data_IF_764711336716
#
_entry.id   IF_764711336716
#
_cell.length_a   1.000
_cell.length_b   1.000
_cell.length_c   1.000
_cell.angle_alpha   90.00
_cell.angle_beta   90.00
_cell.angle_gamma   90.00
#
_symmetry.space_group_name_H-M   'P 1'
#
loop_
_entity.id
_entity.type
_entity.pdbx_description
1 polymer ?
#
# COMPACT_ATOMS: atom_id res chain seq x y z
N UNK A 1 76.52 -44.66 70.85
CA UNK A 1 75.95 -43.95 71.61
C UNK A 1 75.61 -42.44 70.60
N UNK A 2 74.68 -41.87 70.90
CA UNK A 2 74.36 -40.67 71.53
C UNK A 2 74.98 -39.74 71.85
N UNK A 3 75.09 -38.44 71.17
CA UNK A 3 73.96 -37.61 70.52
C UNK A 3 74.76 -35.68 70.45
N UNK A 4 74.33 -35.36 69.56
CA UNK A 4 74.15 -33.76 69.30
C UNK A 4 74.61 -32.82 69.98
N UNK A 5 74.73 -31.35 69.28
CA UNK A 5 74.40 -30.64 68.21
C UNK A 5 75.30 -29.62 67.65
N UNK A 6 74.72 -29.65 66.71
CA UNK A 6 75.11 -28.14 65.62
C UNK A 6 73.88 -27.02 66.30
N UNK A 7 74.49 -26.22 65.69
CA UNK A 7 73.56 -24.77 65.75
C UNK A 7 73.44 -24.43 64.25
N UNK A 8 73.03 -24.06 63.87
CA UNK A 8 72.31 -23.53 62.27
C UNK A 8 72.23 -22.23 62.09
N UNK A 9 72.20 -21.15 61.71
CA UNK A 9 71.28 -19.85 61.54
C UNK A 9 70.98 -19.62 59.77
N UNK A 10 69.62 -19.82 59.27
CA UNK A 10 69.51 -19.99 58.28
C UNK A 10 68.68 -18.07 57.75
N UNK A 11 68.95 -17.60 56.94
CA UNK A 11 67.76 -16.66 56.31
C UNK A 11 68.83 -16.87 55.22
N UNK A 12 68.34 -17.62 53.68
CA UNK A 12 69.21 -17.18 52.78
C UNK A 12 68.90 -16.21 51.94
N UNK A 13 69.80 -15.65 50.79
CA UNK A 13 70.68 -16.50 49.89
C UNK A 13 71.50 -15.32 49.92
N UNK A 14 73.02 -15.45 50.38
CA UNK A 14 74.24 -15.11 49.63
C UNK A 14 75.53 -15.72 50.50
N UNK A 15 76.40 -16.81 50.50
CA UNK A 15 77.54 -17.38 50.88
C UNK A 15 78.52 -16.72 50.48
N UNK A 16 79.10 -15.75 50.66
CA UNK A 16 80.15 -15.06 50.40
C UNK A 16 81.50 -15.15 50.97
N UNK A 17 82.51 -15.66 50.65
CA UNK A 17 84.02 -15.86 51.43
C UNK A 17 84.30 -14.50 50.62
N UNK A 18 85.34 -13.67 51.59
CA UNK A 18 86.53 -12.51 50.52
C UNK A 18 87.25 -12.76 50.58
N UNK A 19 88.45 -12.60 49.86
CA UNK A 19 89.70 -12.51 49.87
C UNK A 19 90.08 -11.62 48.60
N UNK A 20 90.32 -10.38 48.81
CA UNK A 20 91.60 -9.57 48.39
C UNK A 20 92.37 -9.55 47.34
N UNK A 21 92.04 -8.84 46.04
CA UNK A 21 93.35 -7.79 45.75
C UNK A 21 92.30 -7.06 44.69
N UNK A 22 92.77 -5.47 44.22
CA UNK A 22 92.05 -4.80 43.09
C UNK A 22 92.86 -4.19 42.12
N UNK A 23 92.87 -4.74 41.18
CA UNK A 23 93.20 -3.73 39.57
C UNK A 23 93.11 -4.19 38.70
N UNK A 24 91.92 -4.78 38.18
CA UNK A 24 91.49 -5.56 36.55
C UNK A 24 90.10 -5.73 36.91
N UNK A 25 88.63 -4.54 36.29
CA UNK A 25 87.27 -4.72 35.96
C UNK A 25 86.94 -3.53 35.45
N UNK A 26 87.44 -2.85 34.62
CA UNK A 26 86.73 -1.37 34.22
C UNK A 26 86.70 -1.28 32.55
N UNK A 27 87.29 -1.85 31.78
CA UNK A 27 87.45 -1.74 30.22
C UNK A 27 86.52 -3.00 29.85
N UNK A 28 85.77 -4.34 30.45
CA UNK A 28 85.04 -5.25 29.56
C UNK A 28 84.14 -4.63 29.80
N UNK A 29 83.24 -4.63 31.21
CA UNK A 29 81.99 -3.84 31.40
C UNK A 29 81.06 -2.85 30.65
N UNK A 30 82.36 -1.70 29.79
CA UNK A 30 81.84 -0.94 29.01
C UNK A 30 81.90 -1.62 28.05
N UNK A 31 82.71 -2.50 27.04
CA UNK A 31 82.43 -2.91 25.87
C UNK A 31 81.19 -3.63 25.32
N UNK A 32 80.92 -4.64 26.72
CA UNK A 32 79.62 -5.73 26.46
C UNK A 32 78.66 -4.56 26.77
N UNK A 33 78.26 -3.58 26.91
CA UNK A 33 77.56 -2.53 26.71
C UNK A 33 76.92 -1.49 25.98
N UNK A 34 78.04 -2.09 25.29
CA UNK A 34 78.19 -0.92 23.67
C UNK A 34 77.51 -2.19 22.41
N UNK A 35 78.18 -3.31 22.91
CA UNK A 35 77.91 -4.01 21.90
C UNK A 35 76.07 -4.40 21.69
N UNK A 36 75.70 -4.73 22.77
CA UNK A 36 74.47 -5.26 23.12
C UNK A 36 73.46 -3.68 22.62
N UNK A 37 73.93 -2.56 22.62
CA UNK A 37 73.18 -1.28 22.18
C UNK A 37 73.08 -1.62 20.55
N UNK A 38 74.07 -1.99 20.04
CA UNK A 38 74.19 -2.00 18.31
C UNK A 38 73.56 -3.32 17.69
N UNK A 39 73.54 -4.67 18.64
CA UNK A 39 72.99 -5.37 18.74
C UNK A 39 71.23 -5.36 18.54
N UNK A 40 70.47 -4.39 19.19
CA UNK A 40 69.45 -4.06 19.62
C UNK A 40 68.57 -2.96 18.62
N UNK A 41 69.52 -2.51 18.08
CA UNK A 41 69.56 -1.27 17.06
C UNK A 41 69.12 -1.38 15.99
N UNK A 42 70.36 -2.54 15.35
CA UNK A 42 70.08 -3.24 14.02
C UNK A 42 69.00 -4.16 14.63
N UNK A 43 68.79 -4.55 15.21
CA UNK A 43 66.98 -5.85 14.97
C UNK A 43 66.06 -4.53 15.08
N UNK A 44 66.36 -3.55 15.36
CA UNK A 44 65.02 -2.24 15.24
C UNK A 44 65.14 -1.73 13.73
N UNK A 45 65.82 -1.52 13.42
CA UNK A 45 66.05 -1.50 11.65
C UNK A 45 66.19 -2.39 10.94
N UNK A 46 66.37 -3.97 11.47
CA UNK A 46 65.50 -4.85 10.16
C UNK A 46 63.85 -5.19 10.43
N UNK A 47 63.29 -4.70 11.79
CA UNK A 47 62.13 -4.48 11.85
C UNK A 47 61.36 -3.74 11.07
N UNK A 48 61.76 -2.44 11.06
CA UNK A 48 61.65 -1.27 10.76
C UNK A 48 61.43 -1.39 9.05
N UNK A 49 61.95 -2.03 8.33
CA UNK A 49 62.15 -2.31 6.62
C UNK A 49 61.72 -3.77 6.37
N UNK A 50 61.55 -4.63 7.58
CA UNK A 50 60.51 -5.30 7.49
C UNK A 50 58.79 -5.10 7.59
N UNK A 51 58.55 -4.30 8.50
CA UNK A 51 57.10 -3.72 8.65
C UNK A 51 57.21 -2.80 7.45
N UNK A 52 57.92 -1.95 6.72
CA UNK A 52 57.96 -1.18 5.65
C UNK A 52 57.07 -1.90 4.97
N UNK A 53 57.76 -3.22 4.19
CA UNK A 53 57.31 -3.92 2.93
C UNK A 53 56.02 -4.96 3.29
N UNK A 54 55.74 -4.51 4.24
CA UNK A 54 54.02 -5.74 4.44
C UNK A 54 53.23 -5.45 3.62
N UNK A 55 52.58 -6.42 3.13
CA UNK A 55 51.33 -6.99 2.08
C UNK A 55 51.03 -7.99 3.02
N UNK A 56 49.10 -7.52 2.40
CA UNK A 56 48.09 -8.70 3.13
C UNK A 56 47.32 -8.43 2.44
N UNK A 57 46.70 -9.55 2.14
CA UNK A 57 45.56 -9.88 0.82
C UNK A 57 43.99 -9.91 1.63
N UNK A 58 44.06 -10.23 2.43
CA UNK A 58 42.69 -10.41 3.37
C UNK A 58 42.61 -10.01 4.63
N UNK A 59 41.60 -10.22 5.19
CA UNK A 59 41.50 -9.32 6.85
C UNK A 59 42.30 -10.58 7.55
N UNK A 60 42.37 -11.78 7.38
CA UNK A 60 42.70 -12.96 8.42
C UNK A 60 44.36 -12.70 8.65
N UNK A 61 45.27 -12.39 7.06
CA UNK A 61 46.48 -12.03 7.05
C UNK A 61 46.82 -10.50 7.86
N UNK A 62 46.11 -9.62 7.47
CA UNK A 62 46.13 -8.25 8.63
C UNK A 62 45.87 -8.67 10.06
N UNK A 63 45.17 -9.45 10.46
CA UNK A 63 44.94 -9.61 11.83
C UNK A 63 46.31 -10.39 12.14
N UNK A 64 46.62 -11.39 11.46
CA UNK A 64 48.36 -12.08 11.41
C UNK A 64 49.34 -11.35 12.22
N UNK A 65 49.43 -10.02 11.01
CA UNK A 65 50.16 -9.24 11.03
C UNK A 65 50.23 -8.43 12.58
N UNK A 66 49.17 -8.01 12.43
CA UNK A 66 48.53 -7.28 14.09
C UNK A 66 49.23 -8.07 15.04
N UNK A 67 49.01 -9.34 15.04
CA UNK A 67 49.47 -10.37 16.50
C UNK A 67 50.76 -10.63 16.06
N UNK A 68 51.56 -10.66 14.90
CA UNK A 68 53.04 -10.92 15.14
C UNK A 68 53.69 -9.90 15.93
N UNK A 69 53.10 -8.24 15.14
CA UNK A 69 53.77 -7.15 15.78
C UNK A 69 53.35 -6.33 16.89
N UNK A 70 51.97 -6.24 17.11
CA UNK A 70 51.56 -5.35 17.81
C UNK A 70 50.62 -6.03 19.09
N UNK A 71 50.75 -7.19 19.52
CA UNK A 71 50.27 -7.82 20.05
C UNK A 71 50.98 -7.76 21.63
N UNK A 72 50.47 -8.46 22.63
CA UNK A 72 51.30 -8.57 24.00
C UNK A 72 51.73 -9.30 23.73
N UNK A 73 52.04 -10.39 23.28
CA UNK A 73 53.63 -11.08 23.12
C UNK A 73 53.87 -11.26 21.59
N UNK A 74 53.92 -9.60 20.89
CA UNK A 74 54.59 -9.63 19.77
C UNK A 74 55.89 -8.69 19.89
N UNK A 75 56.56 -8.94 18.91
CA UNK A 75 57.74 -8.43 18.63
C UNK A 75 58.39 -7.56 19.12
N UNK A 76 57.65 -6.36 18.69
CA UNK A 76 57.85 -4.73 19.51
C UNK A 76 57.59 -4.91 20.43
N UNK A 77 56.80 -5.74 21.40
CA UNK A 77 56.21 -5.31 22.66
C UNK A 77 57.85 -6.00 23.69
N UNK A 78 58.20 -7.51 22.90
CA UNK A 78 59.25 -7.85 23.31
C UNK A 78 60.64 -7.05 23.32
N UNK A 79 60.65 -6.36 22.30
CA UNK A 79 62.10 -5.38 22.25
C UNK A 79 61.27 -4.19 23.30
N UNK A 80 60.34 -3.68 23.85
CA UNK A 80 59.88 -2.84 24.73
C UNK A 80 60.15 -3.47 26.09
N UNK A 81 60.47 -5.12 26.43
CA UNK A 81 60.48 -5.82 27.49
C UNK A 81 62.26 -5.30 27.76
N UNK A 82 62.84 -5.91 26.37
CA UNK A 82 64.66 -5.51 26.58
C UNK A 82 65.04 -4.49 26.61
N UNK A 83 64.09 -3.13 26.20
CA UNK A 83 64.79 -1.75 26.45
C UNK A 83 64.87 -1.47 27.99
N UNK A 84 64.52 -2.47 28.95
CA UNK A 84 64.05 -2.37 30.15
C UNK A 84 66.03 -2.61 31.11
N UNK A 85 66.87 -2.62 30.33
CA UNK A 85 68.19 -3.29 30.87
C UNK A 85 68.98 -2.49 29.66
N UNK A 86 68.66 -1.47 29.05
CA UNK A 86 69.40 -0.66 28.73
C UNK A 86 69.98 0.50 29.77
N UNK A 87 71.40 0.71 28.85
CA UNK A 87 71.92 1.75 30.20
C UNK A 87 71.80 3.28 29.64
N UNK A 88 71.52 3.88 30.89
CA UNK A 88 71.03 5.46 30.93
C UNK A 88 71.46 6.49 29.72
N UNK A 89 72.43 6.07 29.42
CA UNK A 89 72.73 7.06 28.29
C UNK A 89 72.71 6.32 26.77
N UNK A 90 72.09 5.27 27.03
CA UNK A 90 71.25 4.48 25.46
C UNK A 90 70.22 4.94 25.31
N UNK A 91 69.42 4.62 26.38
CA UNK A 91 68.00 5.06 26.25
C UNK A 91 67.36 6.21 25.75
N UNK A 92 67.97 7.32 25.27
CA UNK A 92 67.12 8.26 24.41
C UNK A 92 67.09 7.69 22.62
N UNK A 93 68.39 7.40 22.76
CA UNK A 93 68.86 7.05 21.32
C UNK A 93 67.50 5.35 20.55
N UNK A 94 67.95 4.74 21.48
CA UNK A 94 66.94 3.62 20.94
C UNK A 94 65.80 3.81 21.20
N UNK A 95 65.04 4.09 22.39
CA UNK A 95 63.29 4.81 22.98
C UNK A 95 62.89 5.34 21.39
N UNK A 96 63.46 6.50 20.96
CA UNK A 96 63.04 7.15 19.88
C UNK A 96 62.91 6.29 18.28
N UNK A 97 63.84 5.25 18.25
CA UNK A 97 63.88 4.28 17.17
C UNK A 97 63.10 3.08 17.05
N UNK A 98 62.20 2.58 18.79
CA UNK A 98 61.70 2.18 18.96
C UNK A 98 60.20 2.58 19.00
N UNK A 99 59.92 3.49 19.18
CA UNK A 99 58.72 4.68 18.81
C UNK A 99 58.44 4.74 17.23
N UNK A 100 59.25 4.85 16.43
CA UNK A 100 59.57 5.08 15.37
C UNK A 100 58.65 3.53 14.45
N UNK A 101 59.29 2.49 14.88
CA UNK A 101 58.95 1.20 14.32
C UNK A 101 57.75 0.84 14.89
N UNK A 102 57.08 1.48 16.18
CA UNK A 102 55.83 1.11 16.28
C UNK A 102 54.76 1.87 15.74
N UNK A 103 55.19 3.04 15.82
CA UNK A 103 54.32 4.27 14.92
C UNK A 103 54.30 3.47 13.46
N UNK A 104 55.25 3.17 12.68
CA UNK A 104 55.24 2.81 11.26
C UNK A 104 54.65 1.22 10.97
N UNK A 105 54.56 0.50 12.28
CA UNK A 105 53.71 -0.69 12.08
C UNK A 105 52.17 -0.51 12.23
N UNK A 106 51.81 0.09 13.24
CA UNK A 106 50.62 0.93 13.35
C UNK A 106 49.98 1.87 12.03
N UNK A 107 50.66 2.62 11.66
CA UNK A 107 50.71 2.98 10.34
C UNK A 107 50.39 2.03 8.96
N UNK A 108 51.02 1.25 8.89
CA UNK A 108 50.95 0.05 7.75
C UNK A 108 50.14 -1.26 7.84
N UNK A 109 49.98 -1.58 9.40
CA UNK A 109 48.80 -2.37 9.42
C UNK A 109 47.39 -1.37 9.25
N UNK A 110 47.25 -0.13 9.61
CA UNK A 110 46.06 0.71 9.19
C UNK A 110 45.77 1.01 7.65
N UNK A 111 47.06 1.17 7.19
CA UNK A 111 46.67 1.34 5.31
C UNK A 111 46.16 -0.16 4.60
N UNK A 112 46.98 -1.17 5.29
CA UNK A 112 46.75 -2.47 4.49
C UNK A 112 45.13 -2.67 5.15
N UNK A 113 44.30 -2.27 6.12
CA UNK A 113 42.97 -2.22 7.03
C UNK A 113 41.72 -1.69 5.80
N UNK A 114 42.24 -0.40 5.72
CA UNK A 114 41.50 0.75 5.07
C UNK A 114 41.69 -0.08 3.56
N UNK A 115 42.76 -0.08 2.48
CA UNK A 115 42.68 -0.83 1.51
C UNK A 115 41.98 -2.06 1.19
N UNK A 116 41.96 -3.25 2.13
CA UNK A 116 41.24 -4.62 2.55
C UNK A 116 39.65 -3.98 2.70
N UNK A 117 39.16 -2.69 3.10
CA UNK A 117 37.24 -2.67 3.71
C UNK A 117 37.04 -1.97 2.69
N UNK A 118 38.06 -1.05 1.38
CA UNK A 118 37.23 -0.58 -0.03
C UNK A 118 37.69 -1.45 -0.90
N UNK A 119 37.94 -2.55 -0.92
CA UNK A 119 38.09 -3.53 -1.82
C UNK A 119 36.43 -4.59 -1.87
N UNK A 120 36.20 -4.90 -0.54
CA UNK A 120 34.99 -5.75 -0.14
C UNK A 120 33.64 -4.62 -0.48
N UNK A 121 33.93 -3.65 -0.45
CA UNK A 121 32.64 -2.70 -0.85
C UNK A 121 32.10 -2.38 -2.37
N UNK A 122 33.26 -3.41 -3.00
CA UNK A 122 32.75 -2.82 -4.62
C UNK A 122 32.32 -4.44 -5.97
N UNK A 123 31.44 -5.28 -4.67
CA UNK A 123 31.41 -6.61 -5.60
C UNK A 123 29.89 -6.55 -5.36
N UNK A 124 28.82 -6.07 -4.83
CA UNK A 124 27.26 -5.88 -5.30
C UNK A 124 27.28 -5.37 -6.19
N UNK A 125 27.18 -6.17 -7.25
CA UNK A 125 27.02 -5.96 -8.96
C UNK A 125 25.44 -6.62 -8.90
N UNK A 126 24.82 -5.83 -8.19
CA UNK A 126 23.17 -6.17 -7.81
C UNK A 126 22.64 -4.96 -9.59
N UNK A 127 22.03 -5.25 -10.27
CA UNK A 127 20.98 -5.12 -11.72
C UNK A 127 19.79 -4.67 -10.91
N UNK A 128 19.59 -3.39 -10.60
CA UNK A 128 18.77 -2.52 -9.94
C UNK A 128 17.33 -2.32 -11.04
N UNK A 129 18.15 -2.82 -12.06
CA UNK A 129 16.79 -2.81 -13.52
C UNK A 129 16.15 -4.40 -13.28
N UNK A 130 16.73 -4.95 -12.73
CA UNK A 130 16.13 -6.48 -12.86
C UNK A 130 14.58 -6.54 -12.10
N UNK A 131 13.53 -6.89 -12.83
CA UNK A 131 11.96 -7.11 -12.09
C UNK A 131 11.77 -7.74 -10.72
N UNK A 132 11.31 -7.15 -9.46
CA UNK A 132 10.85 -7.60 -8.18
C UNK A 132 10.32 -8.61 -8.99
N UNK A 133 10.50 -9.84 -7.51
CA UNK A 133 9.04 -11.16 -8.01
C UNK A 133 7.80 -10.78 -7.84
N UNK A 134 6.78 -10.85 -8.76
CA UNK A 134 6.06 -10.23 -8.97
C UNK A 134 4.89 -10.73 -7.92
N UNK A 135 4.48 -9.47 -7.48
CA UNK A 135 3.36 -9.74 -6.27
C UNK A 135 1.99 -9.69 -6.88
N UNK A 136 1.08 -10.46 -7.49
CA UNK A 136 0.20 -10.27 -8.30
C UNK A 136 -1.18 -9.48 -7.25
N UNK A 137 -1.41 -7.99 -7.89
CA UNK A 137 -2.30 -6.90 -7.31
C UNK A 137 -3.94 -7.69 -7.90
N UNK A 138 -5.05 -7.56 -7.05
CA UNK A 138 -6.44 -7.87 -7.49
C UNK A 138 -6.74 -7.15 -8.09
N UNK A 139 -7.69 -6.81 -8.80
CA UNK A 139 -8.74 -5.84 -9.41
C UNK A 139 -10.00 -5.67 -8.58
N UNK A 140 -10.69 -4.64 -8.86
CA UNK A 140 -11.87 -4.35 -8.44
C UNK A 140 -12.91 -4.72 -9.77
N UNK A 141 -14.10 -5.29 -9.76
CA UNK A 141 -15.12 -5.56 -10.51
C UNK A 141 -14.92 -4.15 -10.98
N UNK A 142 -15.31 -3.55 -12.59
CA UNK A 142 -15.42 -2.34 -13.08
C UNK A 142 -16.77 -1.79 -12.46
N UNK A 143 -18.13 -2.92 -12.33
CA UNK A 143 -19.55 -2.06 -11.84
C UNK A 143 -19.31 -1.32 -10.40
N UNK A 144 -18.27 -2.57 -9.36
CA UNK A 144 -18.40 -1.73 -8.27
C UNK A 144 -17.34 -0.71 -8.41
N UNK A 145 -16.33 -0.20 -9.09
CA UNK A 145 -15.78 0.94 -9.24
C UNK A 145 -16.85 2.41 -9.73
N UNK A 146 -17.82 1.76 -10.70
CA UNK A 146 -18.08 2.71 -10.87
C UNK A 146 -19.86 3.15 -10.15
N UNK A 147 -20.55 1.85 -9.17
CA UNK A 147 -21.62 2.10 -8.34
C UNK A 147 -20.68 2.58 -6.98
N UNK A 148 -19.47 2.21 -6.42
CA UNK A 148 -18.76 3.35 -5.36
C UNK A 148 -18.79 4.88 -6.38
N UNK A 149 -18.32 5.18 -7.12
CA UNK A 149 -18.15 6.68 -7.68
C UNK A 149 -19.49 7.38 -7.75
N UNK A 150 -20.64 6.74 -8.13
CA UNK A 150 -21.70 7.46 -7.83
C UNK A 150 -22.31 7.15 -6.70
N UNK A 151 -22.48 6.49 -5.55
CA UNK A 151 -22.64 6.41 -4.40
C UNK A 151 -21.90 7.50 -3.53
N UNK A 152 -20.35 7.99 -3.92
CA UNK A 152 -19.51 8.61 -3.51
C UNK A 152 -19.95 10.48 -3.56
N UNK A 153 -20.40 10.28 -5.11
CA UNK A 153 -21.18 11.71 -5.34
C UNK A 153 -22.11 11.77 -4.57
N UNK A 154 -23.10 11.33 -4.65
CA UNK A 154 -24.67 11.44 -4.10
C UNK A 154 -24.32 11.37 -2.50
N UNK A 155 -23.22 10.45 -1.93
CA UNK A 155 -23.09 10.89 -0.11
C UNK A 155 -22.60 12.27 0.18
N UNK A 156 -21.78 12.81 -0.54
CA UNK A 156 -21.42 14.22 -1.02
C UNK A 156 -22.10 15.12 -1.04
N UNK A 157 -23.38 14.99 -1.77
CA UNK A 157 -24.62 15.64 -1.47
C UNK A 157 -25.75 15.52 -0.40
N UNK A 158 -25.38 14.46 0.47
CA UNK A 158 -25.86 14.04 1.96
C UNK A 158 -27.26 13.04 1.86
N UNK A 159 -27.19 12.18 0.47
CA UNK A 159 -27.74 10.90 0.70
C UNK A 159 -27.18 9.77 1.03
N UNK A 160 -27.94 9.13 2.15
CA UNK A 160 -27.73 7.87 2.76
C UNK A 160 -27.55 6.50 2.04
N UNK A 161 -27.08 5.65 2.11
CA UNK A 161 -27.47 4.11 1.54
C UNK A 161 -28.67 3.73 2.39
N UNK A 162 -29.70 2.80 1.48
CA UNK A 162 -30.62 2.45 1.47
C UNK A 162 -30.54 0.85 1.05
N UNK A 163 -30.65 -0.40 1.60
CA UNK A 163 -30.78 -1.26 0.98
C UNK A 163 -31.92 -2.41 1.46
N UNK A 164 -32.17 -3.36 0.69
CA UNK A 164 -33.32 -3.98 0.91
C UNK A 164 -32.99 -5.15 -0.08
N UNK A 165 -34.16 -6.34 0.10
CA UNK A 165 -33.93 -7.88 -0.32
C UNK A 165 -34.35 -7.79 -2.12
N UNK A 166 -34.01 -8.54 -2.44
CA UNK A 166 -33.72 -8.99 -3.84
C UNK A 166 -35.17 -9.57 -4.20
N UNK A 167 -35.57 -10.63 -3.72
CA UNK A 167 -36.99 -11.21 -3.29
C UNK A 167 -37.76 -10.58 -3.35
N UNK A 168 -38.90 -9.75 -3.35
CA UNK A 168 -39.97 -8.89 -2.71
C UNK A 168 -41.41 -9.21 -3.46
N UNK A 169 -42.10 -8.79 -2.49
CA UNK A 169 -43.37 -8.79 -2.85
C UNK A 169 -43.96 -7.73 -3.88
N UNK A 170 -45.02 -7.99 -4.59
CA UNK A 170 -45.62 -7.01 -5.78
C UNK A 170 -46.21 -5.64 -4.49
N UNK A 171 -46.75 -5.61 -3.77
CA UNK A 171 -47.01 -4.45 -3.14
C UNK A 171 -46.02 -3.66 -2.86
N UNK A 172 -44.54 -4.03 -1.98
CA UNK A 172 -43.83 -3.03 -2.63
C UNK A 172 -43.07 -3.00 -3.93
N UNK A 173 -43.35 -3.58 -4.67
CA UNK A 173 -42.12 -3.00 -6.06
C UNK A 173 -42.88 -2.52 -7.01
N UNK A 174 -45.09 -3.06 -6.92
CA UNK A 174 -45.25 -2.15 -7.90
C UNK A 174 -46.23 -1.31 -7.49
N UNK A 175 -47.83 -1.82 -6.32
CA UNK A 175 -48.86 -1.63 -5.51
C UNK A 175 -48.37 -0.52 -4.92
N UNK A 176 -47.80 -0.23 -4.04
CA UNK A 176 -47.16 1.37 -3.67
C UNK A 176 -46.44 2.09 -4.29
N UNK A 177 -45.81 1.97 -5.65
CA UNK A 177 -45.57 2.69 -6.62
C UNK A 177 -46.37 2.86 -7.77
N UNK A 178 -47.78 3.03 -7.40
CA UNK A 178 -48.66 3.31 -8.59
C UNK A 178 -49.25 2.82 -9.78
N UNK A 179 -48.45 1.15 -9.40
CA UNK A 179 -48.67 0.46 -10.66
C UNK A 179 -50.33 0.04 -10.84
N UNK A 180 -50.89 -0.07 -12.08
CA UNK A 180 -51.91 -0.76 -12.09
C UNK A 180 -51.88 -2.26 -11.71
N UNK A 181 -52.94 -2.93 -11.24
CA UNK A 181 -52.95 -4.55 -11.43
C UNK A 181 -53.02 -5.14 -12.11
N UNK A 182 -53.53 -5.07 -13.64
CA UNK A 182 -53.03 -5.02 -14.96
C UNK A 182 -52.00 -4.61 -15.63
N UNK A 183 -51.16 -3.89 -15.12
CA UNK A 183 -50.45 -3.34 -15.74
C UNK A 183 -49.01 -3.70 -16.92
N UNK A 184 -48.60 -3.76 -17.84
CA UNK A 184 -47.69 -4.61 -18.67
C UNK A 184 -46.77 -4.92 -17.97
N UNK A 185 -45.65 -4.41 -16.91
CA UNK A 185 -44.36 -4.66 -16.20
C UNK A 185 -44.76 -5.95 -15.20
N UNK A 186 -46.37 -5.69 -14.24
CA UNK A 186 -46.67 -6.86 -13.57
C UNK A 186 -46.54 -8.26 -14.75
N UNK A 187 -46.49 -8.50 -15.82
CA UNK A 187 -46.54 -9.22 -16.72
C UNK A 187 -45.49 -10.74 -16.54
N UNK A 188 -45.33 -11.78 -16.41
CA UNK A 188 -44.55 -12.66 -16.49
C UNK A 188 -43.75 -12.73 -17.58
N UNK A 189 -44.44 -11.79 -18.73
CA UNK A 189 -43.20 -11.64 -19.58
C UNK A 189 -42.16 -10.95 -19.22
N UNK A 190 -42.00 -9.83 -18.20
CA UNK A 190 -40.92 -9.12 -17.81
C UNK A 190 -40.41 -9.30 -16.86
N UNK A 191 -41.18 -9.89 -15.90
CA UNK A 191 -41.24 -9.99 -14.21
C UNK A 191 -40.59 -11.29 -14.36
N UNK A 192 -39.90 -12.08 -13.11
CA UNK A 192 -39.33 -13.55 -12.67
C UNK A 192 -40.63 -13.58 -11.76
N UNK A 193 -41.39 -14.60 -11.24
CA UNK A 193 -42.31 -14.83 -10.70
C UNK A 193 -41.69 -15.76 -9.89
N UNK A 194 -41.51 -16.39 -8.18
CA UNK A 194 -41.33 -17.15 -7.18
C UNK A 194 -42.37 -17.52 -6.76
N UNK A 195 -43.33 -16.98 -6.24
CA UNK A 195 -44.30 -17.32 -6.29
C UNK A 195 -46.44 -16.60 -6.43
N UNK A 196 -46.91 -17.20 -7.20
CA UNK A 196 -48.22 -16.14 -7.97
C UNK A 196 -49.65 -16.58 -7.32
N UNK A 197 -50.39 -15.38 -6.95
CA UNK A 197 -51.36 -15.77 -6.26
C UNK A 197 -52.48 -14.32 -7.27
N UNK A 198 -53.36 -15.26 -8.02
CA UNK A 198 -54.40 -14.75 -8.77
C UNK A 198 -55.32 -13.97 -8.06
N UNK A 199 -56.01 -14.36 -7.28
CA UNK A 199 -56.80 -13.45 -6.24
C UNK A 199 -56.35 -12.55 -5.76
N UNK A 200 -55.08 -12.30 -5.50
CA UNK A 200 -54.67 -11.12 -4.69
C UNK A 200 -53.16 -10.77 -4.99
N UNK A 201 -52.86 -9.95 -6.52
CA UNK A 201 -51.75 -9.79 -6.62
C UNK A 201 -50.48 -9.06 -6.14
N UNK A 202 -51.20 -8.65 -5.20
CA UNK A 202 -50.50 -7.91 -3.86
C UNK A 202 -49.18 -8.75 -3.12
N UNK A 203 -49.58 -10.16 -3.24
CA UNK A 203 -48.95 -10.98 -2.79
C UNK A 203 -47.96 -12.12 -3.13
N UNK A 204 -48.04 -11.42 -4.64
CA UNK A 204 -46.69 -12.21 -5.54
C UNK A 204 -45.50 -11.73 -4.97
N UNK A 205 -45.25 -13.29 -4.97
CA UNK A 205 -43.04 -13.39 -4.31
C UNK A 205 -42.63 -13.31 -6.06
N UNK A 206 -41.77 -12.19 -6.23
CA UNK A 206 -40.90 -11.75 -7.07
C UNK A 206 -39.49 -11.17 -7.31
N UNK A 207 -39.02 -11.54 -7.82
CA UNK A 207 -37.62 -10.76 -8.25
C UNK A 207 -38.14 -9.71 -8.93
N UNK A 208 -37.46 -8.56 -7.99
CA UNK A 208 -37.72 -7.21 -7.95
C UNK A 208 -37.18 -6.88 -9.27
N UNK A 209 -37.97 -5.79 -10.06
CA UNK A 209 -37.71 -5.44 -11.60
C UNK A 209 -36.93 -3.61 -11.31
N UNK A 210 -36.92 -3.16 -10.25
CA UNK A 210 -36.43 -1.63 -10.34
C UNK A 210 -35.99 -2.05 -8.20
N UNK A 211 -35.26 -0.73 -8.03
CA UNK A 211 -34.97 -1.14 -6.52
C UNK A 211 -35.45 -0.12 -5.40
N UNK A 212 -36.97 0.31 -6.56
CA UNK A 212 -38.27 1.21 -6.06
C UNK A 212 -38.64 0.54 -4.44
N UNK A 213 -38.93 -1.05 -4.56
CA UNK A 213 -39.08 -1.67 -3.19
C UNK A 213 -38.21 -0.75 -2.33
N UNK A 214 -37.46 -0.15 -1.99
CA UNK A 214 -36.64 0.08 -1.10
C UNK A 214 -37.11 1.41 -0.41
N UNK A 215 -37.64 2.29 -1.31
CA UNK A 215 -38.00 2.96 -1.50
C UNK A 215 -39.24 3.27 -0.69
N UNK A 216 -40.16 2.54 -0.90
CA UNK A 216 -41.08 2.02 -0.50
C UNK A 216 -41.21 1.83 0.90
N UNK A 217 -40.53 0.82 1.37
CA UNK A 217 -39.93 0.26 2.71
C UNK A 217 -39.50 1.41 3.60
N UNK A 218 -38.65 2.30 2.87
CA UNK A 218 -37.89 3.53 3.97
C UNK A 218 -39.18 4.32 4.23
N UNK A 219 -40.28 4.35 3.60
CA UNK A 219 -41.48 5.72 3.35
C UNK A 219 -42.40 5.13 4.55
N UNK A 220 -42.23 3.93 4.56
CA UNK A 220 -43.34 3.43 5.62
C UNK A 220 -42.45 3.37 6.92
N UNK A 221 -41.38 3.58 7.17
CA UNK A 221 -41.00 3.58 8.57
C UNK A 221 -39.96 4.48 8.59
N UNK A 222 -39.76 5.54 8.21
CA UNK A 222 -39.18 6.92 8.23
C UNK A 222 -39.89 7.85 7.72
N UNK A 223 -40.22 9.07 8.61
CA UNK A 223 -41.17 10.18 8.50
C UNK A 223 -40.02 10.99 8.09
N UNK A 224 -40.00 12.10 6.77
CA UNK A 224 -39.54 13.20 6.23
C UNK A 224 -38.97 14.13 7.37
N UNK A 225 -37.94 14.49 6.82
CA UNK A 225 -36.79 14.54 5.36
C UNK A 225 -36.29 13.10 5.61
N UNK A 226 -36.37 12.57 3.80
CA UNK A 226 -35.82 11.39 3.94
C UNK A 226 -34.64 11.77 2.56
N UNK A 227 -33.66 11.33 2.72
CA UNK A 227 -32.61 11.61 1.44
C UNK A 227 -31.86 10.06 1.71
N UNK A 228 -32.19 9.13 0.52
CA UNK A 228 -31.82 8.08 0.02
C UNK A 228 -31.30 7.41 -0.99
N UNK A 229 -30.21 6.87 -1.20
CA UNK A 229 -30.06 5.89 -2.35
C UNK A 229 -29.58 4.74 -2.49
N UNK A 230 -30.56 3.61 -3.38
CA UNK A 230 -30.76 2.55 -3.10
C UNK A 230 -29.74 1.68 -3.92
N UNK A 231 -28.52 1.02 -4.06
CA UNK A 231 -27.99 0.42 -4.98
C UNK A 231 -28.73 -1.00 -4.88
N UNK A 232 -28.61 -1.84 -5.73
CA UNK A 232 -28.89 -2.57 -5.56
C UNK A 232 -29.04 -3.46 -7.37
N UNK A 233 -29.21 -5.24 -7.39
CA UNK A 233 -29.30 -6.08 -8.28
C UNK A 233 -30.89 -5.67 -8.72
N UNK A 234 -31.28 -6.32 -9.68
CA UNK A 234 -32.52 -6.44 -10.56
C UNK A 234 -32.59 -7.23 -11.83
N UNK A 235 -33.56 -7.43 -11.76
CA UNK A 235 -34.28 -8.49 -12.56
C UNK A 235 -35.24 -8.50 -13.25
N UNK A 236 -35.02 -8.35 -14.92
CA UNK A 236 -35.49 -8.34 -15.80
C UNK A 236 -36.01 -9.99 -16.37
N UNK A 237 -37.51 -10.70 -17.30
CA UNK A 237 -37.36 -11.83 -17.82
C UNK A 237 -37.29 -11.06 -19.77
N UNK A 238 -36.18 -11.03 -19.87
CA UNK A 238 -35.72 -9.93 -21.06
C UNK A 238 -34.43 -11.17 -21.82
N UNK A 239 -34.39 -11.42 -23.32
CA UNK A 239 -33.34 -11.71 -23.60
C UNK A 239 -32.00 -11.55 -24.07
N UNK A 240 -31.15 -12.13 -23.57
CA UNK A 240 -29.81 -11.75 -23.51
C UNK A 240 -29.33 -11.92 -24.28
N UNK A 241 -29.10 -10.29 -24.63
CA UNK A 241 -28.14 -9.85 -25.83
C UNK A 241 -27.19 -8.66 -25.38
N UNK A 242 -26.33 -8.56 -26.56
CA UNK A 242 -25.08 -7.52 -26.26
C UNK A 242 -25.48 -6.24 -24.89
N UNK A 243 -26.64 -6.05 -25.11
CA UNK A 243 -27.14 -4.97 -24.52
C UNK A 243 -28.14 -4.81 -23.48
N UNK A 244 -28.65 -6.29 -23.34
CA UNK A 244 -29.66 -6.42 -22.25
C UNK A 244 -29.06 -8.09 -21.65
N UNK A 245 -29.56 -7.97 -20.13
CA UNK A 245 -29.15 -9.45 -19.37
C UNK A 245 -30.24 -9.54 -18.38
N UNK A 246 -30.58 -10.82 -18.22
CA UNK A 246 -31.93 -10.95 -17.20
C UNK A 246 -31.70 -10.52 -15.48
N UNK A 247 -30.53 -10.22 -15.25
CA UNK A 247 -30.42 -9.19 -13.86
C UNK A 247 -29.11 -8.06 -14.52
N UNK A 248 -29.29 -7.13 -13.63
CA UNK A 248 -28.06 -6.16 -13.98
C UNK A 248 -28.41 -5.65 -12.57
N UNK A 249 -27.66 -4.26 -12.57
CA UNK A 249 -27.76 -3.40 -11.20
C UNK A 249 -28.22 -1.72 -11.23
N UNK A 250 -28.85 -1.83 -10.50
CA UNK A 250 -29.68 -0.10 -10.63
C UNK A 250 -29.26 0.73 -8.99
N UNK A 251 -29.10 1.87 -9.56
CA UNK A 251 -29.00 2.72 -8.20
C UNK A 251 -29.97 3.84 -8.44
N UNK A 252 -30.81 3.81 -7.10
CA UNK A 252 -32.24 4.87 -7.21
C UNK A 252 -32.39 5.69 -6.39
N UNK A 253 -32.45 7.07 -6.24
CA UNK A 253 -32.25 7.69 -5.30
C UNK A 253 -33.82 8.25 -5.11
N UNK A 254 -34.22 9.11 -3.82
CA UNK A 254 -35.35 9.11 -3.19
C UNK A 254 -35.14 10.47 -2.46
N UNK A 255 -35.48 11.81 -2.71
CA UNK A 255 -35.28 12.69 -2.07
C UNK A 255 -36.79 13.78 -1.62
N UNK A 256 -37.26 13.43 -0.28
CA UNK A 256 -38.41 14.20 -0.06
C UNK A 256 -38.28 15.02 1.36
N UNK A 257 -38.82 15.92 1.19
CA UNK A 257 -38.51 17.05 2.20
C UNK A 257 -40.08 17.97 2.13
N UNK A 258 -40.08 19.49 2.47
CA UNK A 258 -41.22 20.34 2.56
C UNK A 258 -40.52 21.28 1.33
N UNK A 259 -41.69 21.93 0.01
CA UNK A 259 -41.09 23.23 -0.90
C UNK A 259 -39.97 22.06 -1.87
N UNK A 260 -39.92 20.43 -2.04
CA UNK A 260 -39.00 20.14 -2.93
C UNK A 260 -39.40 20.29 -4.37
N UNK A 261 -39.12 20.76 -5.33
CA UNK A 261 -39.51 21.02 -6.86
C UNK A 261 -38.60 20.51 -7.69
N UNK A 262 -39.18 20.55 -8.88
CA UNK A 262 -38.68 20.08 -10.51
C UNK A 262 -37.20 20.34 -10.25
N UNK A 263 -36.77 21.89 -10.11
CA UNK A 263 -36.03 22.29 -9.94
C UNK A 263 -34.58 21.82 -9.20
N UNK A 264 -35.00 21.51 -8.22
CA UNK A 264 -33.72 20.74 -7.28
C UNK A 264 -33.32 19.72 -7.95
N UNK A 265 -34.32 18.71 -8.65
CA UNK A 265 -33.88 17.33 -9.41
C UNK A 265 -33.37 17.94 -10.28
N UNK A 266 -33.37 18.90 -11.90
CA UNK A 266 -32.62 19.11 -12.51
C UNK A 266 -31.12 19.69 -12.14
N UNK A 267 -30.92 20.52 -10.77
CA UNK A 267 -30.10 20.66 -10.22
C UNK A 267 -29.10 19.52 -9.40
N UNK A 268 -29.51 18.75 -8.81
CA UNK A 268 -28.79 16.83 -8.95
C UNK A 268 -28.46 16.75 -10.04
N UNK A 269 -29.61 16.62 -10.64
CA UNK A 269 -28.68 15.58 -12.00
C UNK A 269 -28.16 16.06 -12.97
N UNK A 270 -27.58 17.92 -12.71
CA UNK A 270 -26.76 18.25 -13.51
C UNK A 270 -25.45 17.93 -12.87
N UNK A 271 -25.37 18.32 -11.69
CA UNK A 271 -24.10 17.96 -10.52
C UNK A 271 -23.63 16.73 -10.73
N UNK A 272 -24.83 15.59 -10.95
CA UNK A 272 -24.04 14.29 -10.66
C UNK A 272 -22.99 13.85 -12.20
N UNK A 273 -24.16 14.38 -13.47
CA UNK A 273 -23.91 14.67 -14.58
C UNK A 273 -22.24 15.31 -14.87
N UNK A 274 -22.14 16.47 -14.25
CA UNK A 274 -20.74 16.98 -14.80
C UNK A 274 -19.57 16.33 -13.66
N UNK A 275 -19.93 15.91 -12.21
CA UNK A 275 -19.11 15.38 -11.43
C UNK A 275 -18.70 13.92 -12.16
N UNK A 276 -19.68 12.86 -12.94
CA UNK A 276 -19.60 11.37 -13.26
C UNK A 276 -18.46 11.36 -14.30
N UNK A 277 -18.86 12.65 -15.25
CA UNK A 277 -18.48 12.48 -16.84
C UNK A 277 -17.76 14.04 -16.98
N UNK A 278 -17.67 14.84 -16.40
CA UNK A 278 -16.46 15.98 -16.25
C UNK A 278 -17.27 17.44 -16.63
N UNK A 279 -16.99 18.39 -16.27
CA UNK A 279 -17.31 19.95 -15.82
C UNK A 279 -18.28 19.84 -17.06
N UNK A 280 -17.99 20.34 -18.56
CA UNK A 280 -18.83 20.63 -19.68
C UNK A 280 -19.73 19.66 -19.87
N UNK A 281 -20.04 18.43 -19.17
CA UNK A 281 -21.19 17.86 -19.18
C UNK A 281 -22.23 18.40 -19.57
N UNK A 282 -23.39 18.42 -20.34
CA UNK A 282 -24.91 19.31 -20.79
C UNK A 282 -25.73 17.68 -20.54
N UNK A 283 -27.05 18.26 -19.81
CA UNK A 283 -28.20 17.14 -19.75
C UNK A 283 -28.68 17.81 -20.37
N UNK A 284 -29.75 16.79 -20.54
CA UNK A 284 -31.59 17.38 -21.60
C UNK A 284 -32.19 16.28 -21.13
N UNK A 285 -33.57 17.17 -20.21
CA UNK A 285 -35.24 16.36 -19.51
C UNK A 285 -35.52 16.29 -20.91
N UNK A 286 -36.14 15.31 -21.41
CA UNK A 286 -37.42 14.92 -21.45
C UNK A 286 -38.61 14.34 -20.90
N UNK A 287 -40.00 15.02 -21.52
CA UNK A 287 -40.95 14.45 -20.75
C UNK A 287 -40.92 12.74 -20.87
N UNK A 288 -40.98 12.11 -19.99
CA UNK A 288 -41.62 10.44 -20.43
C UNK A 288 -42.76 10.28 -18.98
N UNK A 289 -42.85 9.46 -18.94
CA UNK A 289 -43.90 8.39 -17.99
C UNK A 289 -43.64 7.74 -17.15
N UNK A 290 -43.31 7.78 -15.85
CA UNK A 290 -43.55 6.57 -15.18
C UNK A 290 -44.61 6.80 -14.03
N UNK A 291 -45.15 5.62 -13.25
CA UNK A 291 -46.39 5.15 -12.52
C UNK A 291 -46.33 6.01 -11.56
N UNK A 292 -45.12 6.35 -10.91
CA UNK A 292 -44.64 6.66 -9.50
C UNK A 292 -44.25 8.38 -9.14
N UNK A 293 -43.87 8.65 -10.55
CA UNK A 293 -43.48 10.15 -10.47
C UNK A 293 -44.78 10.96 -11.68
N UNK A 294 -44.59 12.36 -10.91
CA UNK A 294 -45.46 13.35 -12.29
C UNK A 294 -45.36 14.59 -11.67
N UNK A 295 -44.58 15.24 -12.19
CA UNK A 295 -43.79 15.39 -13.46
C UNK A 295 -42.72 14.11 -14.24
N UNK A 296 -42.72 13.45 -14.53
CA UNK A 296 -41.83 12.44 -14.80
C UNK A 296 -41.14 12.98 -16.58
N UNK A 297 -39.50 12.75 -16.01
CA UNK A 297 -38.99 12.71 -17.22
C UNK A 297 -37.50 11.68 -17.34
N UNK A 298 -36.75 11.38 -18.61
CA UNK A 298 -35.67 10.67 -19.33
C UNK A 298 -34.69 12.07 -19.30
N UNK A 299 -33.64 11.42 -18.43
CA UNK A 299 -32.28 12.45 -18.68
C UNK A 299 -31.20 11.82 -19.73
N UNK A 300 -31.02 12.54 -20.65
CA UNK A 300 -30.08 12.21 -21.43
C UNK A 300 -29.06 13.26 -21.32
N UNK A 301 -27.30 12.67 -21.04
CA UNK A 301 -26.24 13.47 -21.45
C UNK A 301 -25.67 13.66 -22.75
N UNK A 302 -24.79 14.88 -22.55
CA UNK A 302 -24.09 15.35 -24.17
C UNK A 302 -22.89 13.82 -24.31
N UNK A 303 -22.80 13.14 -25.20
CA UNK A 303 -22.28 12.20 -25.76
C UNK A 303 -20.36 12.34 -25.06
N UNK A 304 -19.91 11.77 -24.01
CA UNK A 304 -18.99 11.58 -23.64
C UNK A 304 -17.79 11.92 -24.79
N UNK A 305 -17.82 10.73 -25.56
CA UNK A 305 -16.57 9.89 -26.22
C UNK A 305 -16.44 10.75 -27.67
N UNK A 306 -17.73 11.66 -28.06
CA UNK A 306 -17.58 12.61 -29.49
C UNK A 306 -17.91 14.01 -28.91
N UNK A 307 -18.04 14.35 -27.94
CA UNK A 307 -18.13 16.10 -27.36
C UNK A 307 -19.53 16.28 -28.06
N UNK A 308 -20.23 15.74 -28.37
CA UNK A 308 -21.69 15.97 -28.53
C UNK A 308 -21.63 15.76 -30.22
N UNK A 309 -20.37 15.44 -31.23
CA UNK A 309 -20.50 15.72 -32.76
C UNK A 309 -21.07 14.75 -33.33
N UNK A 310 -21.18 13.37 -32.45
CA UNK A 310 -22.02 12.16 -33.04
C UNK A 310 -21.23 11.14 -33.56
N UNK A 311 -21.39 9.57 -32.77
CA UNK A 311 -20.67 8.97 -33.13
C UNK A 311 -21.73 7.55 -32.98
N UNK A 312 -21.18 6.11 -33.54
CA UNK A 312 -21.43 4.79 -32.98
C UNK A 312 -22.56 4.76 -31.90
N UNK A 313 -21.93 5.03 -30.79
CA UNK A 313 -22.42 4.78 -29.22
C UNK A 313 -23.78 5.94 -29.71
N UNK A 314 -23.68 6.52 -29.79
CA UNK A 314 -24.93 8.06 -29.02
C UNK A 314 -25.87 8.17 -30.90
N UNK A 315 -25.77 6.76 -31.55
CA UNK A 315 -26.55 6.68 -33.03
C UNK A 315 -26.45 8.23 -33.64
N UNK A 316 -25.49 9.26 -33.70
CA UNK A 316 -24.75 10.13 -34.28
C UNK A 316 -25.79 11.17 -33.98
N UNK A 317 -26.58 10.77 -32.45
CA UNK A 317 -27.53 12.37 -32.27
C UNK A 317 -26.86 13.00 -31.15
N UNK A 318 -25.70 13.06 -30.45
CA UNK A 318 -24.58 13.87 -29.71
C UNK A 318 -25.40 13.40 -28.39
N UNK A 319 -26.32 12.62 -27.77
CA UNK A 319 -26.70 12.43 -26.99
C UNK A 319 -27.01 10.95 -26.33
N UNK A 320 -26.99 10.68 -25.30
CA UNK A 320 -26.95 9.77 -24.36
C UNK A 320 -27.64 9.42 -23.41
N UNK A 321 -29.32 8.54 -23.54
CA UNK A 321 -30.20 8.21 -22.59
C UNK A 321 -29.14 7.89 -20.93
N UNK A 322 -29.52 8.19 -20.08
CA UNK A 322 -28.59 7.51 -18.92
C UNK A 322 -29.84 7.54 -17.58
N UNK A 323 -30.88 8.06 -17.31
CA UNK A 323 -31.43 7.70 -16.33
C UNK A 323 -33.02 8.03 -16.49
N UNK A 324 -33.63 7.20 -16.25
CA UNK A 324 -35.22 8.16 -15.76
C UNK A 324 -35.06 9.09 -14.29
N UNK A 325 -36.32 10.25 -13.92
CA UNK A 325 -36.50 10.86 -12.93
C UNK A 325 -38.12 11.21 -13.00
N UNK A 326 -38.05 11.96 -12.14
CA UNK A 326 -39.49 12.97 -11.70
C UNK A 326 -39.77 13.16 -10.29
N UNK A 327 -40.33 14.06 -10.06
CA UNK A 327 -41.14 14.38 -8.90
C UNK A 327 -42.37 13.11 -8.07
N UNK A 328 -42.03 12.36 -7.48
CA UNK A 328 -42.73 11.62 -6.57
C UNK A 328 -44.23 11.79 -6.90
N UNK A 329 -45.19 10.64 -6.93
CA UNK A 329 -46.64 10.93 -7.37
C UNK A 329 -47.36 11.40 -6.22
N UNK A 330 -47.98 11.91 -5.89
CA UNK A 330 -48.87 11.92 -4.16
C UNK A 330 -49.58 10.67 -4.10
N UNK A 331 -49.98 10.08 -4.78
CA UNK A 331 -50.42 8.29 -4.67
C UNK A 331 -49.77 7.81 -3.63
N UNK A 332 -48.41 7.65 -4.54
CA UNK A 332 -47.09 6.74 -4.12
C UNK A 332 -46.90 7.34 -2.33
N UNK A 333 -46.53 8.93 -2.11
CA UNK A 333 -46.49 10.00 -0.67
C UNK A 333 -47.90 9.21 0.15
N UNK A 334 -49.01 9.21 -0.31
CA UNK A 334 -50.15 8.68 0.25
C UNK A 334 -50.33 7.48 0.71
N UNK A 335 -49.79 6.15 -0.33
CA UNK A 335 -49.63 4.78 0.14
C UNK A 335 -49.16 4.49 1.01
N UNK A 336 -47.50 5.34 1.09
CA UNK A 336 -46.55 5.32 1.83
C UNK A 336 -46.34 6.03 3.38
N UNK A 337 -47.88 6.45 3.87
CA UNK A 337 -48.22 7.34 4.74
C UNK A 337 -47.13 8.33 5.17
N UNK A 338 -47.23 9.33 3.71
CA UNK A 338 -46.91 10.35 4.06
C UNK A 338 -48.09 11.34 3.41
N UNK A 339 -47.89 12.64 3.91
CA UNK A 339 -49.03 13.82 3.65
C UNK A 339 -48.17 14.71 2.68
N UNK A 340 -49.27 14.37 1.27
CA UNK A 340 -48.72 14.66 0.10
C UNK A 340 -48.72 16.06 0.10
N UNK A 341 -49.82 16.99 0.46
CA UNK A 341 -49.79 18.22 0.53
C UNK A 341 -49.26 18.89 1.55
N UNK A 342 -48.16 18.44 2.44
CA UNK A 342 -47.10 18.94 3.34
C UNK A 342 -45.48 18.89 2.40
N UNK A 343 -45.67 17.31 2.22
CA UNK A 343 -43.71 17.06 1.65
C UNK A 343 -44.21 17.08 0.33
N UNK A 344 -43.45 17.04 -0.21
CA UNK A 344 -42.67 16.60 -1.76
C UNK A 344 -41.51 16.16 -1.97
N UNK A 345 -41.26 15.71 -2.93
CA UNK A 345 -40.30 14.68 -3.45
C UNK A 345 -39.55 14.66 -4.94
N UNK A 346 -38.72 14.10 -5.54
CA UNK A 346 -38.46 13.74 -6.25
C UNK A 346 -37.72 12.35 -5.87
N UNK A 347 -37.48 11.19 -7.59
CA UNK A 347 -37.17 10.61 -7.44
C UNK A 347 -36.21 10.36 -8.49
N UNK A 348 -35.28 9.34 -8.84
CA UNK A 348 -34.44 8.79 -10.29
C UNK A 348 -34.04 7.40 -10.13
N UNK A 349 -33.83 6.78 -10.91
CA UNK A 349 -33.30 5.56 -11.30
C UNK A 349 -32.36 5.51 -12.43
N UNK A 350 -30.50 4.93 -12.13
CA UNK A 350 -30.21 4.51 -12.95
C UNK A 350 -29.37 2.96 -13.25
N UNK A 351 -28.95 2.50 -14.55
CA UNK A 351 -28.68 1.25 -14.57
C UNK A 351 -26.79 1.57 -14.67
N UNK A 352 -26.37 1.08 -13.68
CA UNK A 352 -24.44 0.72 -13.15
C UNK A 352 -24.14 0.33 -14.95
N UNK A 353 -24.27 -0.71 -15.57
CA UNK A 353 -23.64 -1.24 -16.67
C UNK A 353 -24.27 -0.41 -17.70
N UNK A 354 -25.05 0.88 -17.82
CA UNK A 354 -24.98 1.64 -18.77
C UNK A 354 -24.31 2.68 -18.60
N UNK A 355 -23.73 3.22 -17.90
CA UNK A 355 -22.73 4.00 -17.07
C UNK A 355 -21.52 3.97 -17.11
N UNK A 356 -20.89 2.42 -16.86
CA UNK A 356 -19.91 1.73 -17.00
C UNK A 356 -19.53 1.76 -18.59
N UNK A 357 -20.28 1.11 -19.10
CA UNK A 357 -20.36 1.00 -20.48
C UNK A 357 -20.20 2.32 -21.30
N UNK A 358 -20.60 3.32 -20.61
CA UNK A 358 -20.34 5.23 -21.36
C UNK A 358 -18.80 5.10 -20.99
N UNK A 359 -18.32 4.94 -19.54
CA UNK A 359 -16.96 5.39 -19.00
C UNK A 359 -16.13 4.54 -19.59
N UNK A 360 -16.29 3.76 -19.12
CA UNK A 360 -14.89 2.58 -20.10
C UNK A 360 -14.81 2.22 -21.52
N UNK A 361 -16.13 2.44 -22.19
CA UNK A 361 -16.31 2.26 -23.47
C UNK A 361 -16.51 0.50 -24.10
N UNK A 362 -16.74 -0.30 -23.21
CA UNK A 362 -17.21 -1.51 -23.09
C UNK A 362 -18.33 -1.88 -23.92
N UNK A 363 -18.18 -2.50 -24.85
CA UNK A 363 -18.92 -2.92 -26.20
C UNK A 363 -20.05 -3.94 -25.99
N UNK A 364 -19.76 -4.96 -24.81
CA UNK A 364 -20.64 -5.65 -24.73
C UNK A 364 -21.07 -6.17 -23.23
N UNK A 365 -22.26 -5.87 -22.67
CA UNK A 365 -22.50 -5.96 -21.52
C UNK A 365 -22.62 -7.44 -20.82
N UNK A 366 -22.67 -8.23 -21.55
CA UNK A 366 -22.29 -9.59 -20.61
C UNK A 366 -21.13 -9.76 -20.29
N UNK A 367 -20.28 -9.26 -21.08
CA UNK A 367 -18.47 -9.13 -20.03
C UNK A 367 -18.78 -8.61 -19.06
N UNK A 368 -19.18 -7.98 -18.31
CA UNK A 368 -19.62 -8.38 -16.37
C UNK A 368 -20.15 -9.14 -15.91
N UNK A 369 -20.71 -9.83 -16.76
CA UNK A 369 -21.07 -11.44 -15.88
C UNK A 369 -20.02 -12.47 -16.21
N UNK A 370 -19.60 -12.63 -17.46
CA UNK A 370 -18.95 -13.61 -17.60
C UNK A 370 -17.55 -14.02 -16.90
N UNK A 371 -17.43 -12.89 -16.42
CA UNK A 371 -16.16 -12.82 -15.35
C UNK A 371 -15.07 -13.34 -16.03
N UNK A 372 -14.35 -12.88 -17.24
CA UNK A 372 -13.42 -13.09 -17.80
C UNK A 372 -12.22 -12.56 -17.34
N UNK A 373 -11.03 -13.17 -16.68
CA UNK A 373 -9.99 -12.18 -16.08
C UNK A 373 -9.26 -11.35 -16.83
N UNK A 374 -9.23 -11.77 -18.08
CA UNK A 374 -8.53 -10.64 -18.86
C UNK A 374 -8.99 -9.60 -18.76
N UNK A 375 -10.48 -9.37 -19.27
CA UNK A 375 -11.46 -8.45 -19.29
C UNK A 375 -11.28 -7.54 -17.83
N UNK A 376 -11.13 -8.08 -16.93
CA UNK A 376 -11.24 -7.82 -15.25
C UNK A 376 -9.38 -6.99 -15.27
N UNK A 377 -8.76 -7.68 -15.40
CA UNK A 377 -7.54 -7.24 -15.49
C UNK A 377 -7.37 -5.77 -16.36
N UNK A 378 -8.07 -5.41 -17.07
CA UNK A 378 -8.02 -4.22 -18.12
C UNK A 378 -8.32 -2.68 -16.75
N UNK A 379 -9.14 -3.28 -15.67
CA UNK A 379 -9.09 -2.37 -14.62
C UNK A 379 -8.73 -2.46 -13.39
N UNK A 380 -7.54 -2.80 -13.30
CA UNK A 380 -6.52 -2.98 -12.08
C UNK A 380 -6.24 -1.27 -11.89
N UNK A 381 -5.86 -0.45 -13.01
CA UNK A 381 -5.63 0.56 -12.24
C UNK A 381 -7.02 2.01 -12.24
N UNK A 382 -8.05 1.21 -12.71
CA UNK A 382 -9.27 2.22 -12.44
C UNK A 382 -10.13 2.46 -11.19
N UNK A 383 -9.21 1.82 -9.96
CA UNK A 383 -10.01 1.63 -9.08
C UNK A 383 -9.50 2.07 -7.77
#
# INVERSE_FOLDING_TARGET
MNLEPYTFVFTGKNITFAQNNGEALWWGIAADKIEQKDMLLEKIEQLLREVSELTAANAEEIEALRLKYLSKKGEITALMADFRDVAADQKKAVGMKLNELKQTATRKINELKEQCETAETATDDIDLTRTAYPTPLGTRHPLNIVRNRIVDIFSRMGFTLADGPEVEDDLHVFTKMNFAPDHPARDMQDTFFVDNHSADVTKNIILRSHTSSVQARVMETTQPPIRIICPGRVYRNEAITARAHCFFHQIEGLYIDRNVSFADLKQVMLMFAQEMFGAETKIRLRPSYFPFTEPSAEMDISCHICGGKGCGFCKHTGWVEILGCGMVDPNVLEACGIDSKVYSGYAFGLGVERITNLKYQVSDLRMFSENDVRFLDEFVSAG
#
